data_IF_066922437075
#
_entry.id   IF_066922437075
#
_cell.length_a   1.000
_cell.length_b   1.000
_cell.length_c   1.000
_cell.angle_alpha   90.00
_cell.angle_beta   90.00
_cell.angle_gamma   90.00
#
_symmetry.space_group_name_H-M   'P 1'
#
loop_
_entity.id
_entity.type
_entity.pdbx_description
1 polymer ?
#
# COMPACT_ATOMS: atom_id res chain seq x y z
N UNK A 1 -107.39 -44.91 -55.05
CA UNK A 1 -106.59 -44.73 -55.73
C UNK A 1 -105.05 -44.22 -55.33
N UNK A 2 -103.97 -44.61 -55.38
CA UNK A 2 -102.79 -44.78 -54.59
C UNK A 2 -101.94 -43.75 -55.25
N UNK A 3 -100.66 -43.19 -55.07
CA UNK A 3 -99.70 -43.02 -54.94
C UNK A 3 -98.49 -43.00 -53.70
N UNK A 4 -97.78 -43.74 -53.84
CA UNK A 4 -96.84 -44.43 -53.02
C UNK A 4 -96.04 -43.12 -52.32
N UNK A 5 -94.67 -43.10 -50.68
CA UNK A 5 -94.12 -42.72 -50.50
C UNK A 5 -93.03 -42.93 -50.68
N UNK A 6 -91.52 -42.45 -51.50
CA UNK A 6 -90.09 -43.26 -52.07
C UNK A 6 -89.09 -42.10 -51.65
N UNK A 7 -89.30 -40.73 -50.68
CA UNK A 7 -88.07 -40.15 -50.76
C UNK A 7 -86.99 -39.57 -49.13
N UNK A 8 -87.75 -40.33 -48.44
CA UNK A 8 -87.18 -40.19 -46.72
C UNK A 8 -86.03 -40.91 -46.75
N UNK A 9 -85.72 -41.88 -47.43
CA UNK A 9 -84.64 -42.94 -46.71
C UNK A 9 -83.20 -42.47 -47.43
N UNK A 10 -82.58 -41.17 -48.07
CA UNK A 10 -81.72 -41.29 -48.72
C UNK A 10 -80.88 -39.98 -47.85
N UNK A 11 -81.81 -38.99 -47.01
CA UNK A 11 -81.19 -37.72 -46.71
C UNK A 11 -80.85 -38.26 -45.49
N UNK A 12 -81.54 -39.25 -44.62
CA UNK A 12 -80.72 -39.31 -43.32
C UNK A 12 -79.06 -40.50 -43.04
N UNK A 13 -78.61 -41.13 -44.09
CA UNK A 13 -77.04 -41.82 -44.44
C UNK A 13 -76.90 -40.94 -44.64
N UNK A 14 -76.51 -40.04 -45.43
CA UNK A 14 -75.69 -38.86 -45.90
C UNK A 14 -75.29 -38.02 -44.83
N UNK A 15 -76.27 -37.19 -43.55
CA UNK A 15 -75.89 -36.66 -42.08
C UNK A 15 -74.86 -37.49 -41.50
N UNK A 16 -75.43 -38.93 -41.22
CA UNK A 16 -74.52 -39.82 -40.15
C UNK A 16 -73.05 -39.83 -40.80
N UNK A 17 -72.75 -40.00 -42.25
CA UNK A 17 -71.60 -40.10 -42.61
C UNK A 17 -70.92 -38.72 -42.84
N UNK A 18 -71.19 -37.46 -42.94
CA UNK A 18 -70.43 -36.55 -42.80
C UNK A 18 -70.36 -36.05 -40.97
N UNK A 19 -71.34 -36.45 -40.27
CA UNK A 19 -70.69 -36.25 -38.75
C UNK A 19 -69.29 -37.06 -38.67
N UNK A 20 -69.77 -38.18 -38.80
CA UNK A 20 -68.58 -39.11 -38.59
C UNK A 20 -67.00 -38.64 -39.34
N UNK A 21 -67.18 -38.14 -40.76
CA UNK A 21 -66.02 -37.54 -41.65
C UNK A 21 -65.52 -36.13 -40.62
N UNK A 22 -66.16 -35.53 -39.78
CA UNK A 22 -65.99 -34.21 -39.34
C UNK A 22 -65.54 -34.53 -37.94
N UNK A 23 -65.90 -35.47 -37.64
CA UNK A 23 -65.15 -36.04 -35.89
C UNK A 23 -64.37 -36.76 -36.53
N UNK A 24 -63.37 -37.38 -37.19
CA UNK A 24 -62.35 -37.35 -37.66
C UNK A 24 -61.57 -36.56 -37.84
N UNK A 25 -61.69 -35.78 -38.62
CA UNK A 25 -60.84 -34.88 -39.11
C UNK A 25 -61.02 -33.69 -37.94
N UNK A 26 -61.71 -33.18 -36.53
CA UNK A 26 -61.51 -32.80 -35.67
C UNK A 26 -60.41 -33.32 -34.47
N UNK A 27 -60.33 -35.01 -34.59
CA UNK A 27 -59.83 -35.65 -33.86
C UNK A 27 -58.22 -35.39 -34.20
N UNK A 28 -57.95 -35.51 -35.74
CA UNK A 28 -56.58 -35.30 -36.95
C UNK A 28 -55.89 -34.19 -36.28
N UNK A 29 -56.61 -32.65 -36.78
CA UNK A 29 -56.47 -31.63 -36.40
C UNK A 29 -55.94 -31.19 -34.90
N UNK A 30 -56.97 -31.71 -33.92
CA UNK A 30 -56.52 -31.92 -32.09
C UNK A 30 -55.34 -32.32 -32.31
N UNK A 31 -55.21 -33.58 -32.22
CA UNK A 31 -53.65 -34.35 -32.48
C UNK A 31 -52.63 -33.82 -32.99
N UNK A 32 -52.72 -32.85 -34.14
CA UNK A 32 -51.35 -32.28 -34.97
C UNK A 32 -51.92 -31.00 -34.16
N UNK A 33 -52.43 -30.42 -33.37
CA UNK A 33 -51.84 -29.27 -32.67
C UNK A 33 -51.44 -29.41 -31.26
N UNK A 34 -52.01 -30.59 -30.70
CA UNK A 34 -51.34 -31.03 -29.38
C UNK A 34 -49.75 -31.17 -29.71
N UNK A 35 -49.50 -31.86 -30.63
CA UNK A 35 -47.66 -32.08 -30.91
C UNK A 35 -47.41 -30.85 -31.25
N UNK A 36 -47.78 -30.07 -31.82
CA UNK A 36 -47.19 -28.60 -32.46
C UNK A 36 -47.11 -27.96 -31.38
N UNK A 37 -47.65 -28.09 -29.95
CA UNK A 37 -47.64 -27.16 -28.76
C UNK A 37 -46.33 -27.68 -27.81
N UNK A 38 -46.46 -28.79 -27.88
CA UNK A 38 -44.86 -29.66 -27.34
C UNK A 38 -43.26 -29.47 -27.43
N UNK A 39 -43.49 -28.65 -28.67
CA UNK A 39 -41.87 -28.29 -29.82
C UNK A 39 -40.93 -26.87 -29.35
N UNK A 40 -42.33 -26.42 -28.39
CA UNK A 40 -41.53 -24.42 -28.19
C UNK A 40 -41.65 -24.76 -26.88
N UNK A 41 -40.76 -25.54 -26.24
CA UNK A 41 -39.88 -25.34 -25.30
C UNK A 41 -38.92 -24.64 -25.41
N UNK A 42 -38.51 -23.18 -25.14
CA UNK A 42 -37.52 -22.37 -25.12
C UNK A 42 -36.51 -22.90 -24.20
N UNK A 43 -35.82 -23.64 -24.69
CA UNK A 43 -34.91 -23.73 -23.52
C UNK A 43 -34.17 -22.03 -23.07
N UNK A 44 -34.54 -21.61 -22.42
CA UNK A 44 -33.75 -21.28 -21.63
C UNK A 44 -32.25 -21.43 -21.58
N UNK A 45 -31.80 -20.67 -22.38
CA UNK A 45 -30.36 -21.14 -22.00
C UNK A 45 -29.97 -20.13 -20.88
N UNK A 46 -29.76 -20.84 -19.93
CA UNK A 46 -28.97 -20.45 -18.42
C UNK A 46 -27.80 -19.51 -18.88
N UNK A 47 -28.12 -18.56 -18.80
CA UNK A 47 -26.86 -17.68 -18.70
C UNK A 47 -26.06 -17.90 -17.76
N UNK A 48 -25.22 -19.01 -18.26
CA UNK A 48 -23.99 -18.51 -17.45
C UNK A 48 -23.78 -17.25 -17.22
N UNK A 49 -23.62 -16.32 -16.15
CA UNK A 49 -23.44 -15.14 -15.72
C UNK A 49 -21.88 -15.72 -15.33
N UNK A 50 -20.98 -15.07 -16.51
CA UNK A 50 -19.45 -15.01 -16.07
C UNK A 50 -19.31 -15.29 -14.78
N UNK A 51 -18.86 -16.71 -14.45
CA UNK A 51 -18.32 -16.87 -13.20
C UNK A 51 -16.81 -16.05 -13.10
N UNK A 52 -16.79 -14.72 -12.45
CA UNK A 52 -15.36 -14.36 -11.84
C UNK A 52 -14.79 -14.80 -11.37
N UNK A 53 -13.65 -15.34 -12.06
CA UNK A 53 -12.58 -16.48 -11.23
C UNK A 53 -12.24 -15.43 -10.05
N UNK A 54 -11.91 -16.24 -9.04
CA UNK A 54 -11.48 -15.49 -7.74
C UNK A 54 -10.01 -15.44 -8.17
N UNK A 55 -9.18 -14.62 -8.21
CA UNK A 55 -7.81 -14.04 -8.34
C UNK A 55 -7.26 -16.02 -7.43
N UNK A 56 -6.06 -16.25 -8.74
CA UNK A 56 -5.71 -17.02 -8.10
C UNK A 56 -4.32 -16.53 -7.91
N UNK A 57 -2.99 -16.89 -7.20
CA UNK A 57 -2.00 -16.15 -6.46
C UNK A 57 -0.92 -16.87 -7.11
N UNK A 58 -0.97 -18.49 -7.54
CA UNK A 58 0.32 -19.49 -7.09
C UNK A 58 1.14 -19.28 -8.03
N UNK A 59 1.00 -19.02 -9.13
CA UNK A 59 2.03 -18.73 -10.53
C UNK A 59 2.86 -17.22 -9.68
N UNK A 60 2.03 -16.43 -9.30
CA UNK A 60 2.68 -14.94 -9.30
C UNK A 60 3.88 -15.25 -8.30
N UNK A 61 3.33 -15.67 -6.88
CA UNK A 61 4.05 -16.31 -5.74
C UNK A 61 5.04 -17.18 -6.12
N UNK A 62 4.94 -17.77 -6.78
CA UNK A 62 6.20 -18.84 -7.42
C UNK A 62 7.13 -18.17 -8.11
N UNK A 63 7.00 -17.16 -8.52
CA UNK A 63 7.99 -16.45 -9.97
C UNK A 63 8.23 -15.58 -8.81
N UNK A 64 8.15 -14.25 -7.71
CA UNK A 64 7.95 -13.36 -6.94
C UNK A 64 8.72 -13.99 -5.91
N UNK A 65 8.84 -15.35 -5.10
CA UNK A 65 9.26 -15.35 -3.90
C UNK A 65 10.63 -15.51 -3.94
N UNK A 66 11.34 -16.26 -4.78
CA UNK A 66 12.65 -16.47 -5.03
C UNK A 66 13.44 -14.36 -4.97
N UNK A 67 12.53 -13.99 -5.57
CA UNK A 67 13.25 -12.55 -4.73
C UNK A 67 12.96 -11.60 -3.49
N UNK A 68 12.21 -12.20 -2.74
CA UNK A 68 11.84 -12.01 -1.46
C UNK A 68 12.91 -12.34 -0.60
N UNK A 69 13.56 -11.75 0.13
CA UNK A 69 14.75 -12.12 0.95
C UNK A 69 14.12 -11.58 2.45
N UNK A 70 14.64 -12.39 3.79
CA UNK A 70 14.62 -12.07 4.72
C UNK A 70 16.13 -11.25 5.54
N UNK A 71 15.36 -10.38 6.35
CA UNK A 71 16.38 -9.40 6.50
C UNK A 71 16.80 -9.55 8.55
N UNK A 72 18.15 -9.91 8.88
CA UNK A 72 18.27 -10.26 10.22
C UNK A 72 19.06 -9.08 11.01
N UNK A 73 18.79 -8.57 11.90
CA UNK A 73 20.13 -7.44 12.30
C UNK A 73 20.62 -7.78 13.50
N UNK A 74 21.63 -7.49 14.40
CA UNK A 74 21.99 -7.53 15.16
C UNK A 74 23.04 -6.44 16.02
N UNK A 75 23.24 -6.15 16.93
CA UNK A 75 23.25 -4.86 17.65
C UNK A 75 24.55 -5.21 19.03
N UNK A 76 25.28 -4.72 19.10
CA UNK A 76 26.60 -5.12 20.22
C UNK A 76 26.09 -4.07 21.25
N UNK A 77 25.55 -4.77 22.25
CA UNK A 77 25.34 -3.99 23.72
C UNK A 77 26.87 -3.26 24.06
N UNK A 78 26.64 -1.98 23.66
CA UNK A 78 28.04 -1.21 24.84
C UNK A 78 27.38 -1.11 26.05
N UNK A 79 28.64 -1.21 27.28
CA UNK A 79 28.82 -1.40 28.85
C UNK A 79 28.02 -0.30 28.45
N UNK A 80 26.09 -0.11 28.57
CA UNK A 80 26.30 1.44 29.71
C UNK A 80 24.38 0.66 30.20
N UNK A 81 24.75 0.66 32.01
CA UNK A 81 24.26 0.86 32.98
C UNK A 81 22.42 0.79 32.50
N UNK A 82 21.39 -0.34 32.55
CA UNK A 82 20.01 0.44 32.22
C UNK A 82 19.77 1.09 33.05
N UNK A 83 19.29 2.58 32.45
CA UNK A 83 18.56 3.22 32.94
C UNK A 83 17.31 3.40 31.73
N UNK A 84 16.31 3.06 32.14
CA UNK A 84 14.87 2.73 31.58
C UNK A 84 14.91 3.99 30.24
N UNK A 85 14.45 2.92 29.23
CA UNK A 85 13.78 3.87 28.37
C UNK A 85 14.22 4.25 27.33
N UNK A 86 13.88 3.26 25.82
CA UNK A 86 14.35 3.88 24.52
C UNK A 86 13.90 6.03 24.62
N UNK A 87 14.73 6.34 24.51
CA UNK A 87 14.60 8.04 24.27
C UNK A 87 14.02 8.20 22.67
N UNK A 88 12.70 8.50 22.81
CA UNK A 88 12.00 8.90 21.36
C UNK A 88 10.76 8.15 20.92
N UNK A 89 10.93 6.97 21.16
CA UNK A 89 9.72 5.83 21.11
C UNK A 89 8.41 6.18 21.59
N UNK A 90 7.36 6.60 21.51
CA UNK A 90 5.88 6.32 22.23
C UNK A 90 5.93 5.07 22.90
N UNK A 91 5.73 4.60 24.41
CA UNK A 91 5.81 3.51 25.11
C UNK A 91 4.94 2.93 24.49
N UNK A 92 3.83 2.74 23.91
CA UNK A 92 3.36 2.17 23.07
C UNK A 92 3.57 1.29 21.97
N UNK A 93 4.52 2.21 20.87
CA UNK A 93 5.19 1.39 19.98
C UNK A 93 6.65 0.59 20.80
N UNK A 94 7.55 1.31 21.64
CA UNK A 94 8.23 0.65 22.24
C UNK A 94 7.21 -0.76 22.80
N UNK A 95 6.74 -0.66 23.60
CA UNK A 95 5.72 -1.95 24.01
C UNK A 95 5.22 -2.90 23.17
N UNK A 96 4.62 -2.32 21.86
CA UNK A 96 4.28 -3.33 20.58
C UNK A 96 5.80 -4.43 20.29
N UNK A 97 6.81 -3.76 19.58
CA UNK A 97 8.30 -3.96 20.13
C UNK A 97 8.75 -4.94 20.58
N UNK A 98 8.79 -4.80 21.87
CA UNK A 98 9.31 -5.81 23.50
C UNK A 98 8.13 -6.67 22.78
N UNK A 99 6.89 -7.08 22.70
CA UNK A 99 6.07 -8.23 22.91
C UNK A 99 6.15 -8.75 21.75
N UNK A 100 6.59 -8.30 20.73
CA UNK A 100 6.61 -8.66 19.36
C UNK A 100 8.21 -9.65 19.03
N UNK A 101 9.17 -8.63 19.67
CA UNK A 101 10.25 -9.35 19.00
C UNK A 101 11.04 -10.16 20.00
N UNK A 102 10.26 -10.31 21.54
CA UNK A 102 10.47 -10.99 22.20
C UNK A 102 11.83 -10.88 23.18
N UNK A 103 12.30 -9.66 23.36
CA UNK A 103 13.55 -8.71 24.36
C UNK A 103 13.12 -8.91 25.33
N UNK A 104 13.66 -9.69 26.36
CA UNK A 104 13.63 -9.65 27.41
C UNK A 104 13.64 -8.27 28.13
N UNK A 105 12.75 -7.56 29.02
CA UNK A 105 12.98 -6.76 29.60
C UNK A 105 14.25 -6.56 30.85
N UNK A 106 15.17 -6.12 30.80
CA UNK A 106 16.41 -5.84 32.12
C UNK A 106 15.27 -5.32 33.45
N UNK A 107 14.65 -5.92 34.59
CA UNK A 107 14.35 -5.27 35.86
C UNK A 107 12.90 -6.69 35.88
N UNK A 108 12.72 -7.63 34.88
CA UNK A 108 11.73 -8.47 35.86
C UNK A 108 12.10 -9.05 36.76
N UNK A 109 11.10 -9.11 37.98
CA UNK A 109 11.50 -9.61 39.03
C UNK A 109 11.16 -11.12 38.79
N UNK A 110 12.80 -12.29 38.95
CA UNK A 110 12.74 -13.17 38.68
C UNK A 110 13.89 -14.34 38.11
N UNK A 111 14.64 -12.83 37.51
CA UNK A 111 16.05 -13.66 36.70
C UNK A 111 17.01 -13.88 37.85
N UNK A 112 17.47 -14.68 37.60
CA UNK A 112 18.70 -15.43 38.36
C UNK A 112 19.92 -14.65 38.51
N UNK A 113 20.21 -14.27 39.69
CA UNK A 113 21.62 -13.48 39.55
C UNK A 113 22.92 -14.15 39.22
N UNK A 114 23.49 -14.87 38.06
CA UNK A 114 24.19 -15.16 37.90
C UNK A 114 26.01 -14.70 38.59
N UNK A 115 26.52 -15.42 38.97
CA UNK A 115 27.85 -14.96 39.36
C UNK A 115 28.69 -13.85 38.70
N UNK A 116 29.05 -12.44 38.40
CA UNK A 116 29.51 -11.90 37.87
C UNK A 116 31.53 -11.86 37.71
N UNK A 117 31.79 -12.52 37.02
CA UNK A 117 32.95 -12.91 36.36
C UNK A 117 33.39 -13.71 35.38
N UNK A 118 33.42 -12.84 34.07
CA UNK A 118 33.96 -13.13 32.82
C UNK A 118 33.71 -11.48 32.19
N UNK A 119 35.58 -11.41 31.72
CA UNK A 119 35.80 -9.95 30.70
C UNK A 119 34.54 -10.70 29.76
N UNK A 120 33.47 -10.71 28.95
CA UNK A 120 32.38 -10.89 27.94
C UNK A 120 33.13 -9.81 27.14
N UNK A 121 33.43 -10.35 26.22
CA UNK A 121 33.65 -9.70 24.72
C UNK A 121 31.81 -9.10 24.44
N UNK A 122 31.58 -8.01 23.86
CA UNK A 122 30.57 -7.38 23.97
C UNK A 122 29.82 -8.81 22.70
N UNK A 123 28.29 -8.94 23.32
CA UNK A 123 27.54 -9.87 22.98
C UNK A 123 26.50 -9.35 21.69
N UNK A 124 26.81 -9.69 20.93
CA UNK A 124 25.86 -9.13 19.62
C UNK A 124 24.54 -10.10 19.58
N UNK A 125 23.47 -9.00 20.27
CA UNK A 125 21.98 -9.16 20.28
C UNK A 125 21.52 -9.68 18.97
N UNK A 126 20.43 -10.37 18.48
CA UNK A 126 19.41 -10.27 17.47
C UNK A 126 18.26 -9.11 17.57
N UNK A 127 18.38 -8.52 17.12
CA UNK A 127 17.21 -7.65 17.39
C UNK A 127 16.42 -6.66 16.35
N UNK A 128 16.31 -7.01 15.21
CA UNK A 128 15.08 -7.31 14.35
C UNK A 128 14.96 -8.19 12.86
N UNK A 129 13.89 -8.43 12.90
CA UNK A 129 13.59 -9.80 11.61
C UNK A 129 12.56 -8.69 10.88
N UNK A 130 13.06 -8.93 9.48
CA UNK A 130 12.16 -7.84 8.39
C UNK A 130 12.40 -8.87 6.99
N UNK A 131 11.82 -7.73 6.31
CA UNK A 131 11.72 -8.73 4.61
C UNK A 131 12.21 -7.47 3.68
N UNK A 132 12.86 -7.67 2.69
CA UNK A 132 13.12 -6.94 1.68
C UNK A 132 13.20 -7.92 0.35
N UNK A 133 13.23 -7.08 -0.68
CA UNK A 133 13.59 -7.69 -2.25
C UNK A 133 14.22 -7.02 -3.04
N UNK A 134 14.84 -7.97 -3.99
CA UNK A 134 15.87 -8.01 -4.73
C UNK A 134 14.88 -7.08 -5.93
N UNK A 135 16.02 -5.88 -6.15
CA UNK A 135 15.34 -4.76 -7.71
C UNK A 135 16.61 -5.02 -8.54
N UNK A 136 17.26 -5.17 -8.76
CA UNK A 136 18.47 -5.64 -9.39
C UNK A 136 19.64 -7.16 -9.25
N UNK A 137 19.58 -7.70 -10.21
CA UNK A 137 20.08 -9.13 -10.32
C UNK A 137 21.88 -9.14 -9.54
N UNK A 138 22.25 -7.57 -9.34
CA UNK A 138 23.75 -7.80 -8.22
C UNK A 138 23.57 -7.19 -7.38
N UNK A 139 22.34 -7.20 -6.61
CA UNK A 139 21.96 -7.37 -5.14
C UNK A 139 21.53 -6.61 -4.32
N UNK A 140 21.33 -5.34 -4.98
CA UNK A 140 20.83 -3.81 -4.85
C UNK A 140 19.17 -4.94 -3.78
N UNK A 141 19.23 -4.40 -2.33
CA UNK A 141 17.67 -4.55 -1.74
C UNK A 141 16.96 -3.34 -1.22
N UNK A 142 16.27 -3.61 -1.51
CA UNK A 142 15.30 -2.31 -0.81
C UNK A 142 13.97 -3.22 0.31
N UNK A 143 14.04 -2.20 1.32
CA UNK A 143 13.95 -2.59 3.23
C UNK A 143 13.18 -1.78 3.76
N UNK A 144 13.06 -1.37 4.68
CA UNK A 144 12.26 -0.49 5.88
C UNK A 144 13.44 0.27 6.15
N UNK A 145 13.59 1.60 6.65
CA UNK A 145 14.63 2.04 7.38
C UNK A 145 14.55 1.18 8.97
N UNK A 146 13.65 1.40 9.61
CA UNK A 146 13.54 0.89 11.21
C UNK A 146 13.87 -0.92 11.23
N UNK A 147 13.56 -1.61 10.21
CA UNK A 147 14.37 -2.88 10.14
C UNK A 147 15.64 -3.20 10.56
N UNK A 148 16.31 -1.94 9.32
CA UNK A 148 18.05 -1.71 10.14
C UNK A 148 18.43 -0.65 10.45
N UNK A 149 17.69 -0.48 11.43
CA UNK A 149 18.01 1.03 12.64
C UNK A 149 19.03 0.28 13.88
N UNK A 150 19.78 1.05 13.98
CA UNK A 150 20.58 0.88 15.14
C UNK A 150 21.21 -0.19 14.91
N UNK A 151 21.45 -1.38 13.64
CA UNK A 151 22.13 -2.48 13.59
C UNK A 151 23.33 -2.60 13.20
N UNK A 152 24.11 -3.05 13.96
CA UNK A 152 25.82 -3.59 13.89
C UNK A 152 26.06 -4.13 12.76
N UNK A 153 25.16 -4.85 12.64
CA UNK A 153 25.48 -5.68 11.22
C UNK A 153 24.07 -6.19 11.01
N UNK A 154 24.18 -6.27 9.41
CA UNK A 154 22.81 -6.60 8.88
C UNK A 154 23.50 -7.82 8.20
N UNK A 155 22.38 -9.15 8.30
CA UNK A 155 22.26 -10.07 7.51
C UNK A 155 21.09 -10.40 6.27
N UNK A 156 21.41 -10.67 5.45
CA UNK A 156 19.98 -11.27 4.57
C UNK A 156 20.02 -12.58 3.74
N UNK A 157 19.14 -13.19 4.49
CA UNK A 157 18.94 -14.72 3.83
C UNK A 157 17.78 -14.84 2.50
N UNK A 158 18.38 -15.30 1.83
CA UNK A 158 17.34 -15.75 0.05
C UNK A 158 16.96 -17.15 0.50
N UNK A 159 15.81 -17.16 -0.40
CA UNK A 159 14.89 -18.21 -0.42
C UNK A 159 16.01 -19.49 -0.67
N UNK A 160 16.89 -19.68 -0.87
CA UNK A 160 17.60 -21.06 -1.51
C UNK A 160 18.54 -21.33 0.00
N UNK A 161 18.15 -20.33 0.81
CA UNK A 161 18.82 -20.54 2.06
C UNK A 161 20.39 -19.83 2.37
N UNK A 162 21.34 -19.16 1.40
CA UNK A 162 22.42 -18.62 1.24
C UNK A 162 21.95 -17.60 2.27
N UNK A 163 22.77 -16.92 2.74
CA UNK A 163 23.67 -15.85 3.82
C UNK A 163 24.52 -14.59 3.42
N UNK A 164 23.90 -13.68 3.66
CA UNK A 164 24.51 -12.28 3.08
C UNK A 164 24.78 -11.70 4.40
N UNK A 165 26.17 -11.08 4.23
CA UNK A 165 26.39 -9.76 5.37
C UNK A 165 25.90 -8.71 4.12
N UNK A 166 25.34 -8.03 4.46
CA UNK A 166 24.94 -6.43 3.90
C UNK A 166 25.55 -5.76 3.87
N UNK A 167 25.77 -4.51 2.81
CA UNK A 167 26.38 -3.15 3.10
C UNK A 167 24.96 -2.21 3.37
N UNK A 168 24.64 -1.61 4.34
CA UNK A 168 23.38 -0.40 4.22
C UNK A 168 24.57 0.60 3.11
N UNK A 169 23.74 1.17 2.32
CA UNK A 169 23.89 2.02 1.61
C UNK A 169 23.22 3.89 1.93
N UNK A 170 22.34 3.20 2.45
CA UNK A 170 21.89 4.56 2.79
C UNK A 170 20.15 4.57 3.86
N UNK A 171 19.70 4.99 4.63
CA UNK A 171 18.70 4.66 5.28
C UNK A 171 18.06 6.69 5.25
N UNK A 172 16.99 5.92 5.05
CA UNK A 172 16.12 7.60 5.67
C UNK A 172 14.78 7.55 6.39
N UNK A 173 15.25 7.87 7.91
CA UNK A 173 13.68 7.90 9.08
C UNK A 173 12.42 8.19 8.21
N UNK A 174 12.40 9.23 8.03
CA UNK A 174 11.23 10.14 7.43
C UNK A 174 10.07 9.26 6.28
N UNK A 175 10.80 8.49 5.45
CA UNK A 175 10.10 8.00 4.01
C UNK A 175 10.33 6.21 4.72
N UNK A 176 10.94 5.54 5.74
CA UNK A 176 11.22 4.47 6.35
C UNK A 176 11.47 3.57 5.48
N UNK A 177 12.51 4.58 4.22
CA UNK A 177 13.17 3.16 3.67
C UNK A 177 14.61 3.27 3.73
N UNK A 178 14.81 1.52 3.35
CA UNK A 178 16.44 1.65 3.18
C UNK A 178 16.71 0.75 2.01
N UNK A 179 18.38 1.08 1.77
CA UNK A 179 18.96 0.38 0.36
C UNK A 179 20.12 -0.17 1.21
N UNK A 180 20.14 -1.70 1.04
CA UNK A 180 21.18 -2.93 1.18
C UNK A 180 21.71 -3.21 0.11
N UNK A 181 23.55 -3.27 -0.15
CA UNK A 181 23.64 -3.73 -0.96
C UNK A 181 24.43 -5.58 -0.27
N UNK A 182 24.16 -6.77 -1.15
CA UNK A 182 25.04 -7.86 -0.73
C UNK A 182 25.57 -8.33 -1.89
N UNK A 183 26.89 -8.84 -1.69
CA UNK A 183 28.13 -9.12 -2.53
C UNK A 183 27.72 -10.52 -3.22
N UNK A 184 26.43 -10.25 -4.40
CA UNK A 184 25.67 -11.82 -5.13
C UNK A 184 25.32 -11.12 -6.31
N UNK A 185 25.60 -11.89 -7.53
CA UNK A 185 25.49 -11.78 -8.97
C UNK A 185 24.45 -12.86 -9.34
N UNK A 186 23.62 -12.50 -10.52
CA UNK A 186 22.62 -13.07 -11.00
C UNK A 186 21.30 -13.98 -10.44
N UNK A 187 20.95 -12.72 -9.45
CA UNK A 187 19.86 -12.89 -8.34
C UNK A 187 18.90 -12.65 -9.26
N UNK A 188 17.53 -13.28 -9.20
CA UNK A 188 15.97 -12.69 -9.12
C UNK A 188 15.84 -11.67 -8.66
N UNK A 189 14.87 -10.97 -9.33
CA UNK A 189 14.48 -10.15 -9.19
C UNK A 189 13.47 -9.35 -9.47
N UNK A 190 12.75 -8.13 -8.85
CA UNK A 190 11.04 -8.27 -9.13
C UNK A 190 11.34 -6.89 -9.69
N UNK A 191 10.21 -6.82 -10.86
CA UNK A 191 9.46 -6.45 -11.49
C UNK A 191 9.10 -5.00 -10.69
N UNK A 192 9.03 -3.55 -11.61
CA UNK A 192 8.60 -2.64 -10.83
C UNK A 192 7.91 -1.89 -11.56
N UNK A 193 6.32 -1.41 -10.86
CA UNK A 193 5.15 -0.83 -11.04
C UNK A 193 5.29 0.31 -11.53
N UNK A 194 3.89 0.55 -11.65
CA UNK A 194 3.46 2.33 -11.90
C UNK A 194 2.34 2.37 -10.61
N UNK A 195 2.68 2.56 -9.23
CA UNK A 195 1.75 2.73 -8.21
C UNK A 195 0.99 4.33 -8.46
N UNK A 196 1.62 5.20 -9.47
CA UNK A 196 0.84 6.45 -9.54
C UNK A 196 -0.41 5.52 -10.61
N UNK A 197 -0.61 4.71 -11.35
CA UNK A 197 -2.34 4.10 -12.11
C UNK A 197 -3.10 2.86 -11.22
N UNK A 198 -2.34 2.59 -10.05
CA UNK A 198 -3.24 2.31 -9.00
C UNK A 198 -4.32 2.10 -8.73
N UNK A 199 -5.49 1.80 -8.67
CA UNK A 199 -7.32 1.92 -8.60
C UNK A 199 -7.34 1.41 -6.78
N UNK A 200 -8.07 2.25 -6.35
CA UNK A 200 -8.93 1.23 -5.25
C UNK A 200 -9.79 0.37 -5.86
N UNK A 201 -9.80 -0.81 -4.79
CA UNK A 201 -10.63 -2.42 -5.29
C UNK A 201 -9.72 -3.06 -6.30
N UNK A 202 -8.24 -2.64 -6.59
CA UNK A 202 -7.30 -3.66 -7.17
C UNK A 202 -7.20 -4.87 -5.96
N UNK A 203 -6.56 -6.04 -6.37
CA UNK A 203 -6.32 -7.50 -6.25
C UNK A 203 -4.56 -6.88 -5.88
N UNK A 204 -4.60 -6.82 -4.32
CA UNK A 204 -2.72 -6.90 -4.17
C UNK A 204 -2.16 -7.96 -3.01
N UNK A 205 -0.99 -8.26 -3.40
CA UNK A 205 -0.22 -9.68 -3.12
C UNK A 205 0.77 -8.69 -1.88
N UNK A 206 1.16 -9.19 -0.28
CA UNK A 206 1.65 -9.09 0.12
C UNK A 206 3.02 -9.86 0.11
N UNK A 207 4.34 -10.22 0.04
CA UNK A 207 4.78 -11.00 0.55
C UNK A 207 5.86 -10.82 1.21
N UNK A 208 6.20 -11.62 2.69
CA UNK A 208 7.36 -11.39 3.56
C UNK A 208 7.95 -12.39 3.43
N UNK A 209 9.55 -12.49 4.01
CA UNK A 209 9.91 -13.88 4.68
C UNK A 209 10.33 -13.67 6.22
N UNK A 210 9.06 -13.75 7.14
CA UNK A 210 9.58 -13.14 8.43
C UNK A 210 10.47 -14.10 9.56
N UNK A 211 10.63 -15.31 9.29
CA UNK A 211 11.38 -16.49 9.72
C UNK A 211 12.66 -16.96 8.72
N UNK A 212 12.99 -16.47 7.91
CA UNK A 212 13.55 -17.02 6.96
C UNK A 212 14.06 -18.39 6.43
N UNK A 213 12.52 -18.99 6.71
CA UNK A 213 12.83 -20.04 6.01
C UNK A 213 11.74 -20.48 4.65
N UNK A 214 10.34 -19.49 4.94
CA UNK A 214 9.25 -20.06 4.17
C UNK A 214 8.52 -18.64 4.10
N UNK A 215 8.63 -17.85 2.39
CA UNK A 215 7.61 -16.67 2.61
C UNK A 215 5.97 -16.83 3.28
N UNK A 216 5.39 -15.87 3.67
CA UNK A 216 4.23 -15.33 3.92
C UNK A 216 4.16 -14.67 2.97
N UNK A 217 2.48 -15.31 2.40
CA UNK A 217 2.06 -14.64 1.66
C UNK A 217 0.69 -14.11 2.11
N UNK A 218 0.31 -13.10 1.84
CA UNK A 218 -0.95 -12.41 2.18
C UNK A 218 -1.69 -11.97 0.75
N UNK A 219 -3.16 -11.80 0.90
CA UNK A 219 -3.92 -11.08 -0.01
C UNK A 219 -5.11 -10.18 0.11
N UNK A 220 -5.52 -9.21 -0.28
CA UNK A 220 -6.03 -8.14 -0.17
C UNK A 220 -6.58 -7.47 -1.42
N UNK A 221 -7.09 -6.10 -1.18
CA UNK A 221 -7.37 -5.17 -2.17
C UNK A 221 -7.06 -3.67 -1.45
N UNK A 222 -6.52 -2.98 -2.49
CA UNK A 222 -6.35 -1.15 -2.18
C UNK A 222 -7.44 -0.78 -1.90
N UNK A 223 -7.52 -0.45 -0.25
CA UNK A 223 -8.82 0.38 0.04
C UNK A 223 -8.92 1.78 0.15
N UNK A 224 -7.00 2.27 -0.13
CA UNK A 224 -7.34 4.13 -0.58
C UNK A 224 -5.99 4.23 -0.90
N UNK A 225 -5.94 5.47 -1.48
CA UNK A 225 -4.65 6.36 -2.02
C UNK A 225 -4.28 7.06 -1.38
N UNK A 226 -3.16 7.84 -1.53
CA UNK A 226 -2.82 9.16 -1.21
C UNK A 226 -2.98 9.58 0.37
N UNK A 227 -3.25 7.73 1.56
CA UNK A 227 -3.74 8.60 2.52
C UNK A 227 -2.36 9.22 3.34
N UNK A 228 -2.94 10.29 4.15
CA UNK A 228 -2.28 10.67 5.04
C UNK A 228 -2.18 10.58 6.24
N UNK A 229 -1.35 9.79 7.15
CA UNK A 229 -1.07 9.48 8.70
C UNK A 229 -0.63 10.40 9.62
N UNK A 230 0.00 11.58 8.79
CA UNK A 230 0.84 12.37 9.11
C UNK A 230 2.38 12.18 9.24
N UNK A 231 2.72 11.31 8.20
CA UNK A 231 3.68 10.74 7.88
C UNK A 231 4.25 12.01 6.34
N UNK A 232 5.65 11.69 6.43
CA UNK A 232 6.28 12.63 4.96
C UNK A 232 5.24 11.94 3.77
N UNK A 233 5.18 10.90 3.44
CA UNK A 233 4.57 9.98 2.54
C UNK A 233 2.98 9.54 2.40
N UNK A 234 2.44 9.91 1.25
CA UNK A 234 1.10 9.10 1.39
C UNK A 234 1.12 8.09 0.92
N UNK A 235 0.30 7.11 1.46
CA UNK A 235 1.09 5.56 1.43
C UNK A 235 -0.70 5.18 0.77
N UNK A 236 -0.03 3.92 0.36
CA UNK A 236 -1.45 2.78 0.08
C UNK A 236 -1.42 2.03 1.17
N UNK A 237 -3.27 2.79 1.15
CA UNK A 237 -3.57 1.59 2.07
C UNK A 237 -4.38 0.31 1.56
N UNK A 238 -4.11 -0.91 1.91
CA UNK A 238 -5.02 -2.12 2.00
C UNK A 238 -5.53 -2.66 2.80
N UNK A 239 -6.27 -3.66 2.95
CA UNK A 239 -6.41 -5.06 3.99
C UNK A 239 -5.71 -6.28 4.10
N UNK A 240 -4.60 -6.15 3.36
CA UNK A 240 -3.82 -7.36 3.33
C UNK A 240 -2.95 -7.36 4.56
N UNK A 241 -2.90 -8.71 5.21
CA UNK A 241 -2.77 -9.03 6.46
C UNK A 241 -0.88 -8.58 6.60
N UNK A 242 -0.78 -7.84 6.92
CA UNK A 242 0.74 -7.06 7.42
C UNK A 242 0.85 -7.53 8.97
N UNK A 243 2.01 -8.64 9.40
CA UNK A 243 2.24 -8.85 11.04
C UNK A 243 4.09 -8.50 10.34
N UNK A 244 4.46 -8.41 11.61
CA UNK A 244 6.04 -8.29 11.76
C UNK A 244 6.60 -9.36 11.01
N UNK A 245 7.18 -9.04 10.46
CA UNK A 245 8.38 -9.70 9.58
C UNK A 245 7.87 -9.08 8.45
N UNK A 246 6.67 -9.13 7.82
CA UNK A 246 6.00 -8.78 6.39
C UNK A 246 6.68 -7.06 5.99
N UNK A 247 7.10 -6.67 7.19
CA UNK A 247 7.85 -4.87 6.73
C UNK A 247 8.79 -5.17 6.01
N UNK A 248 8.92 -4.06 4.69
CA UNK A 248 10.04 -3.95 3.58
C UNK A 248 10.02 -5.41 2.97
N UNK A 249 8.72 -5.84 3.14
CA UNK A 249 8.44 -6.98 1.62
C UNK A 249 7.69 -6.16 0.43
N UNK A 250 7.75 -6.74 -0.05
CA UNK A 250 6.92 -5.81 -1.52
C UNK A 250 5.09 -6.07 -1.33
N UNK A 251 4.86 -5.20 -1.83
CA UNK A 251 3.14 -5.21 -2.05
C UNK A 251 3.38 -5.45 -3.62
N UNK A 252 2.78 -6.37 -3.90
CA UNK A 252 2.35 -6.59 -5.78
C UNK A 252 0.94 -6.56 -6.39
N UNK A 253 0.75 -6.14 -7.07
CA UNK A 253 -0.49 -6.46 -8.32
C UNK A 253 -0.46 -7.36 -8.89
N UNK A 254 -1.44 -7.45 -9.70
CA UNK A 254 -2.04 -8.63 -10.14
C UNK A 254 -1.06 -9.71 -11.63
N UNK A 255 -0.10 -8.56 -11.58
CA UNK A 255 0.75 -8.76 -12.56
C UNK A 255 2.40 -9.14 -12.62
N UNK A 256 2.59 -9.50 -10.84
CA UNK A 256 3.44 -9.31 -10.52
C UNK A 256 4.44 -8.47 -10.05
N UNK A 257 4.00 -6.76 -10.14
CA UNK A 257 4.92 -6.00 -9.96
C UNK A 257 4.44 -5.45 -9.14
N UNK A 258 5.74 -4.94 -7.99
CA UNK A 258 6.13 -3.98 -7.37
C UNK A 258 4.91 -2.76 -7.27
N UNK A 259 4.05 -2.41 -6.61
CA UNK A 259 3.64 -0.73 -6.56
C UNK A 259 3.61 -0.79 -5.12
N UNK A 260 4.39 -1.00 -4.13
CA UNK A 260 4.78 -0.40 -2.99
C UNK A 260 5.40 -1.59 -2.05
N UNK A 261 6.15 -0.79 -0.90
CA UNK A 261 6.86 -2.03 -0.03
C UNK A 261 6.12 -1.88 1.05
N UNK A 262 5.48 -2.87 2.44
CA UNK A 262 4.91 -2.71 3.51
C UNK A 262 5.68 -2.31 4.41
N UNK A 263 4.70 -1.59 5.16
CA UNK A 263 5.85 -0.40 5.92
C UNK A 263 4.83 -0.80 7.42
N UNK A 264 4.01 -0.54 7.56
CA UNK A 264 3.42 0.03 8.91
C UNK A 264 1.46 -0.67 8.84
N UNK A 265 1.02 -0.81 10.14
CA UNK A 265 -0.77 -0.93 10.18
C UNK A 265 -1.08 -0.28 11.11
N UNK A 266 -2.03 0.33 11.14
CA UNK A 266 -2.89 0.84 11.75
C UNK A 266 -3.40 0.24 13.23
N UNK A 267 -3.00 0.44 14.65
CA UNK A 267 -3.29 -0.72 15.29
C UNK A 267 -3.10 -0.26 16.86
N UNK A 268 -4.17 -0.68 17.27
CA UNK A 268 -4.41 -0.41 18.94
C UNK A 268 -3.51 -1.04 19.95
N UNK A 269 -3.44 -2.36 19.26
CA UNK A 269 -3.10 -3.43 20.20
C UNK A 269 -1.82 -4.03 19.59
N UNK A 270 -1.25 -3.59 18.78
CA UNK A 270 -0.13 -4.39 17.84
C UNK A 270 -0.04 -5.02 17.07
N UNK A 271 -1.78 -5.64 16.74
CA UNK A 271 -1.72 -6.72 15.76
C UNK A 271 -2.46 -5.88 14.71
N UNK A 272 -2.46 -6.90 13.45
CA UNK A 272 -3.28 -6.31 12.09
C UNK A 272 -4.88 -6.37 12.40
N UNK A 273 -5.61 -5.03 12.31
CA UNK A 273 -7.14 -4.79 12.47
C UNK A 273 -7.60 -4.04 10.97
N UNK A 274 -7.06 -4.83 9.91
CA UNK A 274 -8.07 -4.78 8.80
C UNK A 274 -7.23 -3.50 8.16
N UNK A 275 -6.31 -2.80 8.76
CA UNK A 275 -5.55 -2.09 7.70
C UNK A 275 -4.37 -1.86 8.08
N UNK A 276 -3.48 -1.57 6.48
CA UNK A 276 -2.12 -2.09 6.47
C UNK A 276 -1.69 -0.43 5.34
N UNK A 277 -0.43 -0.30 5.30
CA UNK A 277 0.01 0.85 4.55
C UNK A 277 1.49 0.58 4.18
N UNK A 278 1.54 1.06 2.86
CA UNK A 278 2.19 0.85 1.88
C UNK A 278 3.22 1.75 1.06
N UNK A 279 4.29 1.51 1.52
CA UNK A 279 5.16 3.00 0.73
C UNK A 279 5.01 2.68 -0.79
N UNK A 280 4.34 3.43 -1.60
CA UNK A 280 4.31 3.73 -2.82
C UNK A 280 5.74 3.41 -3.77
N UNK A 281 5.84 3.14 -4.58
CA UNK A 281 7.18 2.20 -4.79
C UNK A 281 7.49 3.53 -5.94
N UNK A 282 7.15 4.00 -6.58
CA UNK A 282 7.66 5.20 -7.37
C UNK A 282 8.68 5.93 -6.18
N UNK A 283 7.68 6.42 -5.18
CA UNK A 283 8.33 7.25 -4.01
C UNK A 283 9.42 6.74 -3.67
N UNK A 284 9.19 5.32 -3.51
CA UNK A 284 10.57 4.72 -2.93
C UNK A 284 11.76 4.85 -3.59
N UNK A 285 11.67 4.47 -5.31
CA UNK A 285 12.66 4.17 -6.11
C UNK A 285 13.36 5.55 -6.01
N UNK A 286 12.76 6.59 -6.38
CA UNK A 286 12.79 7.94 -6.02
C UNK A 286 14.31 8.21 -4.82
N UNK A 287 13.44 7.93 -3.85
CA UNK A 287 14.62 8.11 -2.60
C UNK A 287 15.51 6.75 -2.82
N UNK A 288 15.27 5.62 -2.74
CA UNK A 288 16.49 4.86 -3.04
C UNK A 288 17.52 5.21 -4.14
N UNK A 289 17.27 6.24 -5.33
CA UNK A 289 18.16 6.40 -6.15
C UNK A 289 19.37 7.73 -5.66
N UNK A 290 19.05 8.18 -4.65
CA UNK A 290 19.63 9.26 -4.09
C UNK A 290 20.46 8.32 -2.78
N UNK A 291 20.04 7.65 -1.72
CA UNK A 291 20.10 6.92 -0.83
C UNK A 291 21.60 6.08 -1.49
N UNK A 292 21.51 5.51 -2.34
CA UNK A 292 22.34 4.55 -3.17
C UNK A 292 23.45 5.56 -3.75
N UNK A 293 23.22 7.08 -4.81
CA UNK A 293 23.94 7.72 -4.42
C UNK A 293 24.80 8.70 -3.66
N UNK A 294 24.21 8.87 -3.14
CA UNK A 294 25.13 9.86 -1.63
C UNK A 294 25.05 9.16 -0.50
N UNK A 295 24.32 8.05 -0.31
CA UNK A 295 23.83 7.94 1.21
C UNK A 295 23.36 8.51 2.44
N UNK A 296 22.57 9.43 1.47
CA UNK A 296 21.93 9.94 2.21
C UNK A 296 20.47 10.62 1.57
N UNK A 297 19.10 11.12 2.20
CA UNK A 297 18.54 11.69 1.38
C UNK A 297 18.61 13.15 1.32
N UNK A 298 18.68 14.09 0.10
CA UNK A 298 18.78 15.49 -0.10
C UNK A 298 17.47 16.18 0.14
N UNK A 299 16.91 17.16 1.05
CA UNK A 299 14.85 17.63 1.11
C UNK A 299 15.10 19.57 1.04
N UNK A 300 14.72 19.51 0.45
CA UNK A 300 14.41 21.17 0.17
C UNK A 300 14.01 21.58 1.64
N UNK A 301 14.18 22.81 1.91
CA UNK A 301 13.40 23.08 3.32
C UNK A 301 13.03 25.21 3.10
N UNK A 302 12.27 25.72 3.57
CA UNK A 302 11.89 26.94 3.67
C UNK A 302 11.56 27.24 4.51
N UNK A 303 11.60 26.84 5.70
CA UNK A 303 11.36 27.20 7.16
C UNK A 303 9.92 28.19 7.32
N UNK A 304 9.00 27.44 7.29
CA UNK A 304 7.75 27.78 7.75
C UNK A 304 6.81 26.78 8.43
N UNK A 305 6.12 27.20 9.74
CA UNK A 305 5.37 26.65 10.49
C UNK A 305 3.68 26.81 10.01
N UNK A 306 3.56 25.85 9.82
CA UNK A 306 2.34 25.45 9.12
C UNK A 306 1.15 25.12 9.74
N UNK A 307 -0.36 25.15 9.48
CA UNK A 307 -0.99 24.55 10.22
C UNK A 307 -2.46 24.09 9.51
N UNK A 308 -3.60 23.19 8.95
CA UNK A 308 -4.68 22.86 8.19
C UNK A 308 -5.28 24.26 8.73
N UNK A 309 -6.22 24.48 7.54
CA UNK A 309 -7.46 25.12 7.30
C UNK A 309 -8.35 24.33 6.82
N UNK A 310 -9.26 25.01 8.24
CA UNK A 310 -10.28 24.04 8.23
C UNK A 310 -11.50 25.37 7.70
N UNK A 311 -12.82 24.68 7.92
CA UNK A 311 -14.36 25.42 6.88
C UNK A 311 -14.11 27.03 7.76
N UNK A 312 -14.37 26.70 9.11
CA UNK A 312 -14.44 28.23 9.80
C UNK A 312 -12.96 29.15 9.32
N UNK A 313 -11.50 28.95 9.46
CA UNK A 313 -10.25 29.34 8.81
C UNK A 313 -10.84 30.08 7.48
N UNK A 314 -11.07 29.11 6.82
CA UNK A 314 -11.41 29.64 5.44
C UNK A 314 -12.63 30.63 5.04
N UNK A 315 -13.50 30.67 6.18
CA UNK A 315 -14.68 31.87 5.65
C UNK A 315 -13.34 32.89 6.22
N UNK A 316 -13.17 32.97 6.94
CA UNK A 316 -12.55 34.20 7.94
C UNK A 316 -11.70 34.57 7.12
N UNK A 317 -10.86 34.13 6.68
CA UNK A 317 -9.92 34.46 5.73
C UNK A 317 -10.31 34.84 4.00
N UNK A 318 -11.56 34.31 4.11
CA UNK A 318 -12.41 35.09 2.85
C UNK A 318 -11.48 33.68 1.52
N UNK A 319 -11.66 32.75 1.66
CA UNK A 319 -10.88 32.29 0.64
C UNK A 319 -12.13 30.83 0.00
N UNK A 320 -13.06 31.33 0.41
CA UNK A 320 -14.04 30.33 0.00
C UNK A 320 -14.01 28.77 -0.14
N UNK A 321 -13.08 28.04 0.10
CA UNK A 321 -12.65 26.57 0.14
C UNK A 321 -11.46 26.30 1.06
N UNK A 322 -11.72 25.15 1.79
CA UNK A 322 -10.48 24.94 2.61
C UNK A 322 -9.73 24.23 2.14
N UNK A 323 -8.44 24.88 1.75
CA UNK A 323 -7.25 24.63 0.95
C UNK A 323 -5.97 25.32 1.16
N UNK A 324 -5.07 24.71 0.86
CA UNK A 324 -3.74 25.47 1.15
C UNK A 324 -3.12 25.54 2.11
N UNK A 325 -2.13 25.49 3.03
CA UNK A 325 -1.20 25.68 4.42
C UNK A 325 -1.13 26.60 4.51
N UNK A 326 -1.64 26.83 6.30
CA UNK A 326 -1.75 28.16 6.74
C UNK A 326 -0.61 28.72 7.67
N UNK A 327 0.37 29.64 6.98
CA UNK A 327 1.76 29.86 7.89
C UNK A 327 1.06 30.15 9.21
N UNK A 328 1.77 29.90 10.26
CA UNK A 328 1.66 30.19 11.49
C UNK A 328 2.67 31.37 11.95
N UNK A 329 3.84 31.14 10.90
CA UNK A 329 4.92 31.22 11.77
C UNK A 329 6.07 31.16 10.19
N UNK A 330 6.62 32.37 9.88
CA UNK A 330 8.01 32.02 8.89
C UNK A 330 8.81 32.48 9.79
N UNK A 331 10.17 30.98 9.64
CA UNK A 331 11.34 31.57 10.33
C UNK A 331 11.99 32.67 10.01
N UNK A 332 12.42 33.25 11.25
CA UNK A 332 13.66 34.53 10.88
C UNK A 332 14.51 34.15 9.98
N UNK A 333 15.21 34.88 8.72
CA UNK A 333 16.34 34.65 8.12
C UNK A 333 15.95 33.69 7.19
N UNK A 334 15.12 32.36 7.47
CA UNK A 334 14.85 31.13 6.59
C UNK A 334 14.42 31.58 4.75
N UNK A 335 14.57 30.84 4.11
CA UNK A 335 14.10 31.43 2.81
C UNK A 335 12.67 32.01 2.74
N UNK A 336 11.65 31.12 3.34
CA UNK A 336 10.24 31.55 2.86
C UNK A 336 10.51 33.00 3.77
N UNK A 337 10.69 33.28 4.75
CA UNK A 337 10.42 34.91 5.32
C UNK A 337 11.41 36.19 4.47
N UNK A 338 12.75 35.25 4.27
CA UNK A 338 13.31 36.28 2.83
C UNK A 338 12.66 36.19 1.69
N UNK A 339 11.99 35.35 1.11
CA UNK A 339 10.61 35.78 0.28
C UNK A 339 9.90 35.94 0.62
N UNK A 340 9.77 36.69 1.81
CA UNK A 340 8.71 37.78 1.80
C UNK A 340 7.19 36.97 2.02
N UNK A 341 6.89 35.58 2.47
CA UNK A 341 6.29 35.10 3.63
C UNK A 341 6.03 35.30 5.18
N UNK A 342 5.08 35.58 5.04
CA UNK A 342 5.02 35.96 6.41
C UNK A 342 3.32 35.37 7.30
N UNK A 343 3.24 35.07 8.73
CA UNK A 343 2.45 34.82 9.35
C UNK A 343 1.17 35.52 9.01
N UNK A 344 -0.06 34.25 9.12
CA UNK A 344 -1.39 34.95 8.37
C UNK A 344 -1.41 34.36 6.89
N UNK A 345 -0.49 34.20 6.01
CA UNK A 345 -0.49 33.57 4.55
C UNK A 345 -0.84 32.19 4.85
N UNK A 346 -1.77 31.91 3.43
CA UNK A 346 -1.74 30.76 3.18
C UNK A 346 -1.40 30.38 1.82
N UNK A 347 -0.48 29.50 1.82
CA UNK A 347 0.33 29.12 0.92
C UNK A 347 -0.58 28.02 -0.34
N UNK A 348 -1.20 28.79 -1.52
CA UNK A 348 -1.80 27.59 -2.40
C UNK A 348 -1.26 26.85 -3.37
N UNK A 349 -0.14 27.56 -3.74
CA UNK A 349 0.73 26.15 -4.53
C UNK A 349 2.24 26.78 -4.33
N UNK A 350 3.16 25.98 -4.78
CA UNK A 350 4.40 25.88 -4.69
C UNK A 350 5.03 25.49 -6.21
N UNK A 351 6.07 25.64 -6.82
CA UNK A 351 6.63 25.55 -7.89
C UNK A 351 5.82 24.88 -8.37
N UNK A 352 3.92 25.66 -9.18
CA UNK A 352 2.94 25.21 -10.22
C UNK A 352 2.27 24.06 -9.47
N UNK A 353 2.94 23.83 -8.39
CA UNK A 353 2.35 22.14 -7.62
C UNK A 353 0.90 22.69 -7.08
N UNK A 354 -0.20 22.83 -7.02
CA UNK A 354 -1.36 23.23 -5.76
C UNK A 354 -1.14 22.62 -4.85
N UNK A 355 -1.32 23.35 -3.45
CA UNK A 355 -1.03 22.65 -1.80
C UNK A 355 -2.67 22.69 -1.83
N UNK A 356 -3.15 21.28 -1.72
CA UNK A 356 -5.10 21.07 -1.56
C UNK A 356 -4.83 20.48 0.53
N UNK A 357 -3.63 20.54 1.30
CA UNK A 357 -3.90 19.80 2.20
C UNK A 357 -2.63 20.69 2.82
N UNK A 358 -2.32 20.99 3.85
CA UNK A 358 -1.15 21.53 4.76
C UNK A 358 -0.04 20.23 4.92
N UNK A 359 -0.59 18.92 4.54
CA UNK A 359 0.93 18.20 4.55
C UNK A 359 1.66 17.97 2.90
N UNK A 360 0.57 18.71 1.80
CA UNK A 360 1.49 18.73 0.54
C UNK A 360 2.50 19.84 0.60
N UNK A 361 2.32 20.50 1.22
CA UNK A 361 3.44 21.66 1.30
C UNK A 361 5.24 20.70 1.94
N UNK A 362 4.84 20.03 2.72
CA UNK A 362 6.47 19.64 3.36
C UNK A 362 6.85 18.81 2.21
N UNK A 363 6.02 17.59 1.89
CA UNK A 363 6.21 17.15 0.67
C UNK A 363 6.76 17.40 -0.46
N UNK A 364 6.25 18.46 -1.09
CA UNK A 364 6.84 18.89 -2.55
C UNK A 364 7.97 20.13 -2.26
N UNK A 365 8.09 20.46 -1.00
CA UNK A 365 9.23 21.40 -1.05
C UNK A 365 10.56 20.54 -0.55
N UNK A 366 10.06 19.60 0.10
CA UNK A 366 11.14 18.05 0.28
C UNK A 366 11.52 17.48 -0.67
N UNK A 367 10.87 17.68 -1.74
CA UNK A 367 11.31 17.04 -3.00
C UNK A 367 11.87 18.06 -3.86
N UNK A 368 12.42 19.35 -3.78
CA UNK A 368 12.70 20.50 -4.69
C UNK A 368 14.20 20.42 -3.78
N UNK A 369 14.69 20.40 -5.35
CA UNK A 369 16.25 20.27 -4.82
C UNK A 369 16.58 21.60 -4.18
N UNK A 370 17.69 21.71 -3.31
CA UNK A 370 17.57 22.95 -2.59
C UNK A 370 18.52 24.11 -3.40
N UNK A 371 18.79 25.04 -3.54
CA UNK A 371 18.87 26.05 -4.54
C UNK A 371 18.41 26.23 -5.50
N UNK A 372 16.89 25.64 -5.76
CA UNK A 372 15.72 26.07 -6.64
C UNK A 372 15.38 27.31 -6.19
N UNK A 373 15.08 28.48 -7.18
CA UNK A 373 13.99 29.13 -7.06
C UNK A 373 12.67 28.63 -7.72
N UNK A 374 12.18 28.67 -6.57
CA UNK A 374 10.90 28.28 -6.63
C UNK A 374 9.46 29.29 -6.56
N UNK A 375 8.80 29.65 -7.33
CA UNK A 375 7.90 30.44 -7.09
C UNK A 375 6.22 29.84 -5.86
N UNK A 376 6.15 30.52 -4.98
CA UNK A 376 5.14 30.31 -4.40
C UNK A 376 3.71 31.07 -4.17
N UNK A 377 2.53 30.76 -4.34
CA UNK A 377 1.21 31.41 -4.50
C UNK A 377 0.74 31.57 -3.36
N UNK A 378 0.59 32.50 -3.03
CA UNK A 378 0.30 32.82 -1.29
C UNK A 378 -1.25 33.74 -1.44
N UNK A 379 -2.24 33.26 -0.48
CA UNK A 379 -3.33 34.00 -0.61
C UNK A 379 -2.80 35.17 1.12
N UNK A 380 -3.15 36.40 1.24
CA UNK A 380 -2.63 37.44 1.91
C UNK A 380 -4.17 38.67 1.80
N UNK A 381 -4.44 38.46 2.84
CA UNK A 381 -5.52 39.77 3.31
C UNK A 381 -6.84 39.60 1.70
N UNK A 382 -7.07 38.42 1.72
CA UNK A 382 -8.34 38.83 0.55
C UNK A 382 -7.40 38.48 -0.97
N UNK A 383 -6.29 38.58 -1.24
CA UNK A 383 -5.80 38.99 -2.92
C UNK A 383 -4.73 37.51 -2.50
N UNK A 384 -4.22 37.32 -4.43
CA UNK A 384 -3.13 36.47 -4.28
C UNK A 384 -1.98 36.95 -4.80
N UNK A 385 -0.92 36.59 -4.34
CA UNK A 385 0.48 37.11 -4.75
C UNK A 385 1.59 35.71 -4.93
N UNK A 386 2.09 36.23 -5.99
CA UNK A 386 3.52 35.42 -6.21
C UNK A 386 4.76 35.80 -5.43
N UNK A 387 5.20 34.89 -4.62
CA UNK A 387 6.58 34.87 -4.12
C UNK A 387 7.28 34.29 -4.34
N UNK A 388 8.62 34.73 -4.55
CA UNK A 388 10.09 33.88 -4.95
C UNK A 388 10.91 33.60 -4.06
N UNK A 389 11.19 32.11 -3.62
CA UNK A 389 11.54 31.69 -2.50
C UNK A 389 12.95 30.94 -3.07
N UNK A 390 14.12 30.76 -2.70
CA UNK A 390 15.22 29.93 -2.69
C UNK A 390 15.10 28.83 -1.59
N UNK A 391 14.95 27.45 -2.22
CA UNK A 391 15.23 26.24 -1.66
C UNK A 391 16.75 26.11 -0.64
N UNK A 392 16.29 25.81 0.50
CA UNK A 392 17.38 25.29 1.25
C UNK A 392 17.40 24.50 1.38
N UNK A 393 18.73 23.73 1.97
CA UNK A 393 18.79 22.24 2.25
C UNK A 393 18.57 22.26 3.68
N UNK A 394 17.49 21.08 3.71
CA UNK A 394 17.08 20.81 5.24
C UNK A 394 18.78 20.49 5.98
N UNK A 395 18.82 20.63 7.02
CA UNK A 395 19.66 19.69 7.86
C UNK A 395 19.51 18.25 8.07
N UNK A 396 20.83 17.56 8.17
CA UNK A 396 20.19 16.02 8.13
C UNK A 396 19.73 15.66 9.08
N UNK A 397 17.99 14.35 9.19
CA UNK A 397 18.43 14.19 10.60
C UNK A 397 19.73 13.94 11.38
N UNK A 398 19.54 14.16 12.47
CA UNK A 398 21.23 13.95 13.47
C UNK A 398 21.09 12.46 13.46
N UNK A 399 21.94 12.03 12.98
CA UNK A 399 22.64 10.50 13.36
C UNK A 399 22.11 10.15 14.56
N UNK A 400 20.85 9.21 15.04
CA UNK A 400 21.10 8.57 16.14
C UNK A 400 22.37 7.38 16.17
#
# INVERSE_FOLDING_TARGET
LGIRPNIVSNVTIGLSQAQFLMKKILLVVFSVFSWGLLSFVPVTQAQTSPRIALPDFVDLVEKASPAVVNIRTTERLANQQAQGGIPGIPDEQAEFFRRFFGVPLPGAPGSPKGPQNRRSQPEEIERGVGSGFVIDSNGTILTNAHVVEGATTIFVTLTDKREFKAKLLGADKRTDLAVLKIDASGLPKLPLGDSSKVKVGEWVVAIGSPFGLENTVTAGIVSAKSRDTGDYLPFIQTDVAVNPGNSGGPLLNTAGQVIGINSQIFSRSGGYMGISFAIPIDEAMRVADQLRTTGRLVRGRIGVAIGEINKEVAESLGLGKPRGAFVRNAEPGAPAAQGGIEAGDVILSFNGKDINKSTDLPRIVGETKPGTTATVKVWRKGTTRDLTVVVADAEPDKAV
#
